data_IF_779992441853
#
_entry.id   IF_779992441853
#
_cell.length_a   1.000
_cell.length_b   1.000
_cell.length_c   1.000
_cell.angle_alpha   90.00
_cell.angle_beta   90.00
_cell.angle_gamma   90.00
#
_symmetry.space_group_name_H-M   'P 1'
#
loop_
_entity.id
_entity.type
_entity.pdbx_description
1 polymer ?
#
# COMPACT_ATOMS: atom_id res chain seq x y z
N UNK A 1 15.47 11.77 5.80
CA UNK A 1 16.03 11.44 7.46
C UNK A 1 17.40 11.90 7.38
N UNK A 2 17.27 11.87 8.59
CA UNK A 2 18.38 12.95 9.18
C UNK A 2 20.02 11.98 9.65
N UNK A 3 20.77 12.34 9.04
CA UNK A 3 22.33 11.60 8.85
C UNK A 3 23.07 12.32 9.79
N UNK A 4 22.87 13.37 10.47
CA UNK A 4 23.56 14.02 11.77
C UNK A 4 22.77 12.80 13.41
N UNK A 5 21.52 12.46 12.97
CA UNK A 5 20.62 11.94 14.14
C UNK A 5 21.50 10.21 14.04
N UNK A 6 21.33 10.22 13.25
CA UNK A 6 22.21 8.44 12.54
C UNK A 6 23.25 8.35 13.18
N UNK A 7 24.44 9.13 13.27
CA UNK A 7 25.89 9.33 13.97
C UNK A 7 25.79 9.33 15.48
N UNK A 8 24.97 10.06 15.55
CA UNK A 8 24.72 9.79 17.19
C UNK A 8 24.44 8.60 17.80
N UNK A 9 22.90 8.39 17.05
CA UNK A 9 22.65 6.56 17.58
C UNK A 9 23.52 5.77 17.20
N UNK A 10 24.75 5.87 15.96
CA UNK A 10 25.01 4.78 15.47
C UNK A 10 26.15 4.75 16.74
N UNK A 11 27.10 6.26 16.96
CA UNK A 11 27.62 6.12 18.24
C UNK A 11 27.91 5.45 19.62
N UNK A 12 26.35 5.87 19.97
CA UNK A 12 26.12 5.17 21.19
C UNK A 12 25.78 3.66 20.89
N UNK A 13 25.69 3.26 19.75
CA UNK A 13 25.16 1.64 19.51
C UNK A 13 26.47 0.79 19.95
N UNK A 14 27.87 1.70 18.88
CA UNK A 14 28.90 0.90 18.73
C UNK A 14 29.74 0.78 20.34
N UNK A 15 29.15 1.91 21.19
CA UNK A 15 30.19 2.20 22.35
C UNK A 15 29.14 1.13 23.53
N UNK A 16 30.15 -0.16 23.43
CA UNK A 16 29.52 -1.60 24.43
C UNK A 16 29.85 -0.68 25.85
N UNK A 17 30.39 -0.15 26.29
CA UNK A 17 30.52 0.11 27.52
C UNK A 17 29.21 0.75 28.32
N UNK A 18 28.87 2.03 27.69
CA UNK A 18 27.66 3.03 27.42
C UNK A 18 26.24 2.12 26.92
N UNK A 19 26.39 1.70 26.16
CA UNK A 19 25.58 0.24 25.92
C UNK A 19 25.09 -1.06 26.86
N UNK A 20 26.15 -1.23 27.90
CA UNK A 20 25.87 -1.90 28.98
C UNK A 20 25.46 -1.47 30.50
N UNK A 21 25.68 0.39 30.00
CA UNK A 21 25.13 0.37 31.58
C UNK A 21 23.49 1.00 31.31
N UNK A 22 22.82 1.00 30.08
CA UNK A 22 21.22 1.37 29.95
C UNK A 22 20.43 0.31 30.35
N UNK A 23 19.73 0.71 30.82
CA UNK A 23 18.31 0.16 31.42
C UNK A 23 17.80 -1.04 29.95
N UNK A 24 16.94 -2.06 29.91
CA UNK A 24 16.56 -2.89 29.09
C UNK A 24 16.34 -2.27 27.90
N UNK A 25 15.15 -1.16 28.81
CA UNK A 25 14.40 -0.44 27.81
C UNK A 25 14.87 0.78 26.76
N UNK A 26 15.84 1.34 27.31
CA UNK A 26 16.25 2.53 26.51
C UNK A 26 17.69 1.64 25.60
N UNK A 27 18.01 0.62 25.84
CA UNK A 27 19.27 -0.36 25.25
C UNK A 27 18.23 -1.07 23.85
N UNK A 28 16.88 -1.40 24.52
CA UNK A 28 16.06 -1.77 23.01
C UNK A 28 16.29 -1.01 22.13
N UNK A 29 15.64 0.87 22.54
CA UNK A 29 15.22 1.75 21.92
C UNK A 29 16.57 1.73 20.94
N UNK A 30 17.67 2.19 21.65
CA UNK A 30 18.60 2.22 20.77
C UNK A 30 18.92 1.24 19.69
N UNK A 31 19.08 0.12 19.82
CA UNK A 31 19.05 -1.60 18.67
C UNK A 31 17.51 -1.01 17.87
N UNK A 32 16.54 -1.25 18.34
CA UNK A 32 15.51 -0.27 17.64
C UNK A 32 15.83 1.04 16.18
N UNK A 33 16.39 1.33 16.79
CA UNK A 33 16.67 2.73 16.41
C UNK A 33 17.85 2.95 14.82
N UNK A 34 18.81 2.21 15.61
CA UNK A 34 19.74 1.61 14.81
C UNK A 34 19.45 0.31 13.88
N UNK A 35 18.44 -0.40 13.71
CA UNK A 35 18.15 -1.20 12.67
C UNK A 35 17.02 -0.15 11.97
N UNK A 36 16.58 0.32 12.04
CA UNK A 36 15.73 1.29 11.73
C UNK A 36 16.34 2.30 10.64
N UNK A 37 17.48 3.01 11.21
CA UNK A 37 18.08 3.68 9.94
C UNK A 37 18.89 2.83 9.17
N UNK A 38 19.41 1.69 9.72
CA UNK A 38 19.97 0.78 8.52
C UNK A 38 19.11 0.11 7.42
N UNK A 39 18.13 -0.10 8.14
CA UNK A 39 17.10 -0.42 6.91
C UNK A 39 16.43 0.55 5.99
N UNK A 40 16.50 1.85 6.66
CA UNK A 40 16.48 2.93 5.73
C UNK A 40 17.86 3.58 4.54
N UNK A 41 18.77 2.53 4.77
CA UNK A 41 20.16 2.47 3.74
C UNK A 41 21.28 3.59 4.70
N UNK A 42 20.93 4.30 5.60
CA UNK A 42 21.87 5.34 6.47
C UNK A 42 22.95 4.75 6.45
N UNK A 43 23.79 3.20 6.40
CA UNK A 43 24.45 2.65 6.95
C UNK A 43 24.90 2.67 4.70
N UNK A 44 25.06 3.36 3.96
CA UNK A 44 25.34 3.35 2.84
C UNK A 44 26.15 4.61 2.68
N UNK A 45 27.03 4.69 1.40
CA UNK A 45 27.79 5.47 0.61
C UNK A 45 26.48 6.58 0.26
N UNK A 46 27.27 7.65 0.14
CA UNK A 46 26.28 8.96 -0.74
C UNK A 46 25.69 8.48 -2.01
N UNK A 47 26.27 7.90 -2.83
CA UNK A 47 25.60 7.31 -3.98
C UNK A 47 24.65 6.48 -3.89
N UNK A 48 24.54 5.27 -3.42
CA UNK A 48 23.70 4.14 -2.82
C UNK A 48 22.80 4.73 -2.12
N UNK A 49 22.74 5.79 -1.30
CA UNK A 49 21.60 6.49 -0.73
C UNK A 49 20.92 7.49 -1.95
N UNK A 50 21.28 8.07 -2.88
CA UNK A 50 20.68 8.58 -3.99
C UNK A 50 20.11 7.93 -4.45
N UNK A 51 20.59 6.57 -5.11
CA UNK A 51 20.25 5.20 -5.66
C UNK A 51 18.43 4.87 -5.14
N UNK A 52 18.87 4.60 -3.89
CA UNK A 52 17.61 4.36 -2.94
C UNK A 52 16.70 5.04 -3.08
N UNK A 53 17.10 6.06 -2.82
CA UNK A 53 15.99 7.18 -2.92
C UNK A 53 15.05 7.09 -4.57
N UNK A 54 15.94 7.63 -5.51
CA UNK A 54 15.52 7.16 -6.84
C UNK A 54 14.23 6.71 -7.05
N UNK A 55 14.71 5.18 -6.11
CA UNK A 55 13.72 3.78 -6.66
C UNK A 55 12.81 4.05 -5.35
N UNK A 56 12.64 4.55 -4.28
CA UNK A 56 12.05 4.81 -3.67
C UNK A 56 10.18 5.65 -3.89
N UNK A 57 10.98 6.65 -4.20
CA UNK A 57 10.11 7.62 -5.71
C UNK A 57 9.65 6.68 -6.62
N UNK A 58 10.20 6.32 -7.20
CA UNK A 58 9.70 5.50 -8.37
C UNK A 58 8.47 4.54 -7.42
N UNK A 59 9.08 3.66 -6.76
CA UNK A 59 8.03 3.08 -6.06
C UNK A 59 6.44 3.35 -5.72
N UNK A 60 6.75 4.54 -5.26
CA UNK A 60 5.97 5.47 -4.59
C UNK A 60 4.86 6.12 -5.81
N UNK A 61 5.53 6.51 -7.02
CA UNK A 61 4.50 6.88 -7.99
C UNK A 61 4.08 5.92 -8.68
N UNK A 62 4.20 4.42 -8.50
CA UNK A 62 3.94 3.06 -9.34
C UNK A 62 3.11 2.69 -8.14
N UNK A 63 2.61 2.86 -6.77
CA UNK A 63 1.82 2.66 -6.20
C UNK A 63 1.04 3.84 -6.28
N UNK A 64 0.29 4.42 -6.54
CA UNK A 64 -0.14 5.90 -6.33
C UNK A 64 -0.85 5.49 -8.17
N UNK A 65 -0.26 5.37 -9.24
CA UNK A 65 -0.61 4.55 -10.15
C UNK A 65 -1.41 3.80 -10.45
N UNK A 66 -1.09 2.37 -9.94
CA UNK A 66 -1.85 1.38 -9.36
C UNK A 66 -3.08 1.65 -8.89
N UNK A 67 -2.92 2.20 -7.72
CA UNK A 67 -4.45 2.46 -7.04
C UNK A 67 -5.16 3.27 -7.99
N UNK A 68 -4.91 4.41 -8.38
CA UNK A 68 -5.98 5.42 -9.12
C UNK A 68 -6.42 4.60 -10.50
N UNK A 69 -5.80 3.61 -11.25
CA UNK A 69 -6.09 2.94 -11.71
C UNK A 69 -7.18 1.98 -11.92
N UNK A 70 -7.02 1.58 -10.73
CA UNK A 70 -7.97 0.51 -10.19
C UNK A 70 -9.34 1.01 -9.43
N UNK A 71 -8.83 2.40 -9.05
CA UNK A 71 -10.05 2.82 -8.52
C UNK A 71 -11.04 3.55 -9.92
N UNK A 72 -10.60 4.34 -10.83
CA UNK A 72 -10.91 4.80 -12.02
C UNK A 72 -11.63 3.24 -13.05
N UNK A 73 -10.78 2.38 -12.87
CA UNK A 73 -11.07 1.71 -13.69
C UNK A 73 -12.69 1.52 -13.35
N UNK A 74 -13.64 1.15 -14.57
CA UNK A 74 -15.04 1.34 -14.96
C UNK A 74 -15.95 -0.02 -15.68
N UNK A 75 -14.68 -0.91 -15.13
CA UNK A 75 -15.19 -2.48 -15.89
C UNK A 75 -16.33 -3.13 -15.54
N UNK A 76 -17.36 -2.45 -16.52
CA UNK A 76 -18.69 -3.17 -16.75
C UNK A 76 -19.23 -4.63 -17.33
N UNK A 77 -20.20 -5.39 -17.83
CA UNK A 77 -20.44 -6.43 -18.02
C UNK A 77 -22.18 -6.06 -18.47
N UNK A 78 -22.90 -6.34 -19.60
CA UNK A 78 -24.00 -6.57 -19.48
C UNK A 78 -24.10 -7.68 -19.48
N UNK A 79 -25.22 -8.31 -18.39
CA UNK A 79 -25.77 -9.57 -18.16
C UNK A 79 -26.94 -9.98 -18.35
N UNK A 80 -27.78 -10.86 -19.27
CA UNK A 80 -29.33 -11.49 -19.45
C UNK A 80 -29.45 -12.16 -18.42
N UNK A 81 -30.93 -12.07 -18.31
CA UNK A 81 -31.69 -12.53 -16.71
C UNK A 81 -30.79 -13.74 -16.48
N UNK A 82 -31.04 -14.30 -17.71
CA UNK A 82 -30.57 -16.19 -17.96
C UNK A 82 -29.50 -16.59 -17.24
N UNK A 83 -27.96 -15.37 -17.72
CA UNK A 83 -26.94 -15.46 -17.17
C UNK A 83 -27.05 -15.23 -15.49
N UNK A 84 -27.78 -14.61 -14.98
CA UNK A 84 -27.88 -13.86 -13.90
C UNK A 84 -28.52 -14.88 -12.57
N UNK A 85 -28.98 -16.09 -13.78
CA UNK A 85 -30.38 -16.52 -12.38
C UNK A 85 -29.01 -17.74 -11.57
N UNK A 86 -29.97 -17.49 -10.23
CA UNK A 86 -29.57 -18.31 -8.98
C UNK A 86 -28.87 -17.01 -8.36
N UNK A 87 -28.92 -15.43 -8.70
CA UNK A 87 -28.80 -13.99 -7.88
C UNK A 87 -30.19 -14.00 -7.14
N UNK A 88 -30.14 -13.53 -5.79
CA UNK A 88 -31.65 -12.96 -5.58
C UNK A 88 -31.70 -11.63 -6.37
N UNK A 89 -33.04 -11.29 -6.65
CA UNK A 89 -33.59 -10.52 -7.46
C UNK A 89 -33.16 -8.74 -6.78
N UNK A 90 -33.41 -8.58 -5.37
CA UNK A 90 -32.83 -7.40 -4.45
C UNK A 90 -30.91 -7.36 -5.07
N UNK A 91 -30.41 -7.88 -5.75
CA UNK A 91 -29.19 -8.09 -5.78
C UNK A 91 -28.73 -6.90 -7.12
N UNK A 92 -29.89 -6.89 -8.16
CA UNK A 92 -30.11 -6.13 -9.35
C UNK A 92 -31.57 -5.14 -9.53
N UNK A 93 -31.99 -4.52 -8.31
CA UNK A 93 -33.03 -3.51 -8.13
C UNK A 93 -32.49 -2.24 -8.14
N UNK A 94 -31.08 -2.05 -8.58
CA UNK A 94 -30.73 -1.07 -8.49
C UNK A 94 -29.56 -0.93 -9.59
N UNK A 95 -29.17 -1.75 -10.60
CA UNK A 95 -28.72 -1.80 -11.41
C UNK A 95 -28.90 -1.22 -12.60
N UNK A 96 -28.16 -0.15 -13.44
CA UNK A 96 -29.03 -0.34 -15.06
C UNK A 96 -28.74 -0.80 -15.85
N UNK A 97 -30.08 -0.96 -16.43
CA UNK A 97 -30.43 -1.93 -17.64
C UNK A 97 -30.07 -1.45 -18.90
N UNK A 98 -29.64 -1.92 -19.88
CA UNK A 98 -29.03 -2.09 -21.35
C UNK A 98 -29.45 -2.75 -22.20
N UNK A 99 -30.12 -2.47 -23.27
CA UNK A 99 -30.50 -3.16 -24.50
C UNK A 99 -29.28 -4.08 -25.06
N UNK A 100 -28.89 -5.02 -25.55
CA UNK A 100 -28.08 -6.04 -25.85
C UNK A 100 -28.72 -6.78 -26.53
N UNK A 101 -28.56 -6.83 -28.40
CA UNK A 101 -29.22 -7.50 -29.27
C UNK A 101 -30.48 -7.59 -29.04
N UNK A 102 -31.71 -6.95 -28.74
CA UNK A 102 -32.91 -6.79 -28.44
C UNK A 102 -33.35 -7.64 -27.44
N UNK A 103 -32.37 -7.76 -25.96
CA UNK A 103 -32.96 -8.18 -24.87
C UNK A 103 -32.14 -7.27 -24.02
N UNK A 104 -33.11 -7.37 -22.87
CA UNK A 104 -32.97 -6.16 -21.74
C UNK A 104 -31.89 -6.86 -20.76
N UNK A 105 -30.50 -6.63 -20.61
CA UNK A 105 -29.61 -7.18 -19.76
C UNK A 105 -29.40 -5.69 -18.90
N UNK A 106 -28.79 -6.75 -17.32
CA UNK A 106 -28.34 -5.87 -16.23
C UNK A 106 -27.33 -5.65 -16.68
N UNK A 107 -26.65 -3.88 -15.92
CA UNK A 107 -24.80 -3.61 -15.58
C UNK A 107 -24.85 -3.95 -14.91
N UNK A 108 -23.77 -5.10 -14.99
CA UNK A 108 -22.84 -5.48 -13.77
C UNK A 108 -21.50 -4.91 -13.37
N UNK A 109 -21.38 -4.33 -12.82
CA UNK A 109 -19.38 -3.47 -12.68
C UNK A 109 -18.98 -4.17 -11.91
N UNK A 110 -17.42 -4.39 -11.81
CA UNK A 110 -16.56 -4.89 -10.67
C UNK A 110 -15.72 -4.13 -9.57
N UNK A 111 -17.00 -3.20 -9.51
CA UNK A 111 -16.89 -2.81 -8.21
C UNK A 111 -17.31 -3.95 -6.98
N UNK A 112 -17.01 -3.34 -5.99
CA UNK A 112 -16.91 -4.21 -4.98
C UNK A 112 -18.72 -3.14 -4.56
N UNK A 113 -19.96 -3.86 -4.16
CA UNK A 113 -21.23 -3.38 -3.79
C UNK A 113 -21.01 -2.85 -2.88
N UNK A 114 -21.11 -1.02 -2.79
CA UNK A 114 -21.69 -1.21 -1.42
C UNK A 114 -22.70 -1.52 -0.67
N UNK A 115 -22.44 -2.39 0.35
CA UNK A 115 -24.02 -2.84 1.16
C UNK A 115 -24.25 -1.75 1.67
N UNK A 116 -25.63 -1.35 1.14
CA UNK A 116 -26.34 -0.68 1.79
C UNK A 116 -27.72 -1.42 2.51
N UNK A 117 -27.07 -0.74 4.09
CA UNK A 117 -28.03 -1.66 5.10
C UNK A 117 -28.94 -0.62 5.42
#
# INVERSE_FOLDING_TARGET
>A
MREDVYRAVRAMFDNAIEMASLGPEDRRLVEKLELTFRRHGLAFDKEKREHLDKIRMHLSELAIMFSHNINEGDGRAVLTCDELEGLPRDFFEGCATEIVDGQEGSVVTTKYPRHHS
#
